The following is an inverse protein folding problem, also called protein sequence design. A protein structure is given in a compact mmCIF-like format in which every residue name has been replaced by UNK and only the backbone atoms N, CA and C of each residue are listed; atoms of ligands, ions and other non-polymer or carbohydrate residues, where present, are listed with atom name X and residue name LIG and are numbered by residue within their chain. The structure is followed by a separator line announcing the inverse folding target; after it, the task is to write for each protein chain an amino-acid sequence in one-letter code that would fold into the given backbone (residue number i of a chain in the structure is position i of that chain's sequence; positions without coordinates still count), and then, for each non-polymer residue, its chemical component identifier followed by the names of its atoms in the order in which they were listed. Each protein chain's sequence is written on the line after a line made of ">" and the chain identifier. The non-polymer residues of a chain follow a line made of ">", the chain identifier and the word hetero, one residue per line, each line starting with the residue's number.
data_IF_675108517905
#
_entry.id   IF_675108517905
#
_cell.length_a   1.000
_cell.length_b   1.000
_cell.length_c   1.000
_cell.angle_alpha   90.00
_cell.angle_beta   90.00
_cell.angle_gamma   90.00
#
_symmetry.space_group_name_H-M   'P 1'
#
loop_
_entity.id
_entity.type
_entity.pdbx_description
1 polymer ?
#
# COMPACT_ATOMS: atom_id res chain seq x y z
N UNK A 1 -9.16 -1.04 10.55
CA UNK A 1 -9.85 -1.36 9.41
C UNK A 1 -10.58 -0.65 8.68
N UNK A 2 -11.22 0.35 9.37
CA UNK A 2 -12.29 1.16 8.60
C UNK A 2 -11.43 1.91 7.16
N UNK A 3 -10.54 2.40 7.51
CA UNK A 3 -9.70 3.26 6.65
C UNK A 3 -9.36 2.82 5.12
N UNK A 4 -9.21 1.20 5.37
CA UNK A 4 -8.53 0.41 3.92
C UNK A 4 -9.57 0.27 3.81
N UNK A 5 -10.99 -0.01 3.97
CA UNK A 5 -12.08 -0.53 3.51
C UNK A 5 -13.08 1.07 2.42
N UNK A 6 -12.89 1.87 2.96
CA UNK A 6 -13.01 3.45 2.98
C UNK A 6 -12.15 3.61 1.46
N UNK A 7 -10.96 3.38 1.34
CA UNK A 7 -9.74 3.55 0.37
C UNK A 7 -10.40 2.87 -1.16
N UNK A 8 -10.66 1.43 -0.44
CA UNK A 8 -11.34 0.42 -1.58
C UNK A 8 -12.55 1.21 -2.08
N UNK A 9 -13.50 1.44 -0.85
CA UNK A 9 -14.99 1.95 -1.79
C UNK A 9 -14.59 3.30 -2.83
N UNK A 10 -13.55 3.94 -2.41
CA UNK A 10 -13.42 5.42 -2.66
C UNK A 10 -12.91 5.02 -4.53
N UNK A 11 -11.62 4.27 -4.14
CA UNK A 11 -11.08 3.70 -5.83
C UNK A 11 -12.13 3.13 -5.92
N UNK A 12 -12.81 2.13 -5.56
CA UNK A 12 -14.11 1.25 -6.77
C UNK A 12 -14.62 2.10 -7.35
N UNK A 13 -14.89 3.57 -6.76
CA UNK A 13 -15.76 4.53 -7.30
C UNK A 13 -15.17 5.25 -9.53
N UNK A 14 -13.58 5.48 -9.12
CA UNK A 14 -12.82 5.85 -9.92
C UNK A 14 -11.95 5.48 -10.97
N UNK A 15 -11.67 3.96 -10.23
CA UNK A 15 -10.39 3.07 -10.94
C UNK A 15 -10.84 2.20 -9.79
N UNK A 16 -11.20 0.45 -11.18
CA UNK A 16 -11.21 -0.29 -10.11
C UNK A 16 -10.29 -1.42 -10.31
N UNK A 17 -9.10 -1.00 -10.85
CA UNK A 17 -7.84 -1.47 -10.80
C UNK A 17 -7.45 -1.38 -9.54
N UNK A 18 -7.35 -0.12 -9.46
CA UNK A 18 -6.78 0.54 -7.96
C UNK A 18 -7.03 -0.31 -6.98
N UNK A 19 -8.83 -0.14 -6.86
CA UNK A 19 -9.33 -0.98 -5.58
C UNK A 19 -9.27 -2.82 -5.67
N UNK A 20 -8.71 -3.26 -6.57
CA UNK A 20 -8.58 -4.59 -6.26
C UNK A 20 -7.29 -4.67 -5.59
N UNK A 21 -6.05 -3.81 -6.54
CA UNK A 21 -4.73 -3.71 -5.73
C UNK A 21 -4.90 -3.16 -4.22
N UNK A 22 -5.67 -2.44 -3.87
CA UNK A 22 -5.96 -2.00 -2.50
C UNK A 22 -6.39 -3.39 -1.60
N UNK A 23 -7.55 -4.04 -2.14
CA UNK A 23 -7.61 -5.20 -1.57
C UNK A 23 -7.15 -6.29 -1.15
N UNK A 24 -5.90 -6.35 -2.36
CA UNK A 24 -4.80 -7.35 -2.10
C UNK A 24 -3.65 -6.55 -1.21
N UNK A 25 -4.02 -5.19 -0.96
CA UNK A 25 -2.82 -5.25 0.31
C UNK A 25 -3.67 -5.71 1.53
N UNK A 26 -4.75 -6.61 1.94
CA UNK A 26 -5.19 -7.29 3.11
C UNK A 26 -4.18 -8.55 3.50
N UNK A 27 -3.67 -9.05 2.57
CA UNK A 27 -2.63 -9.76 2.58
C UNK A 27 -1.26 -9.38 3.44
N UNK A 28 -0.67 -8.21 3.44
CA UNK A 28 0.01 -7.85 4.93
C UNK A 28 -0.76 -8.27 5.90
N UNK A 29 -1.63 -8.30 6.34
CA UNK A 29 -1.80 -8.24 7.81
C UNK A 29 -2.19 -9.47 8.21
N UNK A 30 -1.10 -10.33 8.44
CA UNK A 30 -1.01 -12.45 8.89
C UNK A 30 -0.18 -12.46 10.14
N UNK A 31 -0.81 -13.34 10.88
CA UNK A 31 0.19 -13.69 11.77
C UNK A 31 -0.41 -12.84 13.13
N UNK A 32 0.52 -12.98 14.64
CA UNK A 32 0.45 -11.97 15.46
C UNK A 32 1.79 -11.61 15.97
N UNK A 33 1.76 -10.87 16.99
CA UNK A 33 2.41 -9.93 17.30
C UNK A 33 3.61 -9.27 16.41
N UNK A 34 5.12 -9.26 16.38
CA UNK A 34 5.72 -8.40 15.67
C UNK A 34 5.74 -8.72 13.69
N UNK A 35 4.82 -9.19 13.24
CA UNK A 35 4.71 -9.57 12.12
C UNK A 35 3.37 -9.30 11.76
N UNK A 36 1.97 -9.26 12.67
CA UNK A 36 1.30 -8.20 12.58
C UNK A 36 1.41 -7.07 12.49
N UNK A 37 2.29 -6.00 13.61
CA UNK A 37 2.61 -5.09 13.90
C UNK A 37 3.48 -4.18 12.23
N UNK A 38 4.17 -5.34 11.91
CA UNK A 38 5.04 -4.64 10.95
C UNK A 38 3.71 -4.77 9.42
N UNK A 39 2.97 -5.17 9.52
CA UNK A 39 1.86 -5.63 8.12
C UNK A 39 1.00 -4.96 8.43
N UNK A 40 0.70 -3.92 9.82
CA UNK A 40 -0.61 -3.06 9.83
C UNK A 40 0.41 -1.33 9.78
N UNK A 41 1.50 -1.17 10.13
CA UNK A 41 2.48 -0.16 9.42
C UNK A 41 2.44 0.05 8.00
N UNK A 42 3.24 -1.36 7.72
CA UNK A 42 3.03 -1.15 6.40
C UNK A 42 1.65 -0.91 5.25
N UNK A 43 0.03 -1.12 5.80
CA UNK A 43 -0.63 -1.10 5.17
C UNK A 43 -0.92 0.96 5.38
N UNK A 44 -0.65 0.91 6.75
CA UNK A 44 -0.84 2.76 7.23
C UNK A 44 -0.11 3.58 5.78
N UNK A 45 1.11 2.65 5.79
CA UNK A 45 1.90 3.92 4.92
C UNK A 45 1.31 3.92 3.80
N UNK A 46 0.85 2.85 3.11
CA UNK A 46 0.11 2.84 1.79
C UNK A 46 -0.48 3.47 1.51
N UNK A 47 -1.91 3.38 2.70
CA UNK A 47 -2.99 4.38 2.74
C UNK A 47 -2.41 6.07 2.83
N UNK A 48 -1.50 6.13 3.63
CA UNK A 48 -0.65 7.28 3.49
C UNK A 48 -0.41 7.96 2.30
N UNK A 49 0.31 7.28 1.35
CA UNK A 49 0.62 7.76 -0.03
C UNK A 49 -0.74 7.77 -1.16
N UNK A 50 -1.57 6.96 -1.02
CA UNK A 50 -2.52 6.88 -1.37
C UNK A 50 -3.37 8.34 -1.40
N UNK A 51 -3.30 8.78 -0.06
CA UNK A 51 -4.23 10.19 0.44
C UNK A 51 -2.82 11.07 -0.16
N UNK A 52 -1.59 11.02 0.03
CA UNK A 52 -0.80 12.22 -0.72
C UNK A 52 -0.60 12.72 -1.53
N UNK A 53 -0.37 11.53 -2.30
CA UNK A 53 -0.72 11.75 -4.05
C UNK A 53 -1.79 11.35 -4.78
N UNK A 54 -3.05 10.73 -4.06
CA UNK A 54 -4.13 10.64 -4.76
C UNK A 54 -4.27 9.18 -5.34
N UNK A 55 -4.98 9.26 -6.20
CA UNK A 55 -4.80 7.66 -6.95
C UNK A 55 -3.46 7.58 -7.54
N UNK A 56 -3.03 6.66 -6.98
CA UNK A 56 -1.67 5.94 -7.06
C UNK A 56 -2.03 5.10 -8.80
N UNK A 57 -1.13 4.37 -9.63
CA UNK A 57 -1.70 3.64 -10.37
C UNK A 57 -1.58 2.26 -9.81
N UNK A 58 -2.20 1.48 -10.29
CA UNK A 58 -2.23 0.19 -10.17
C UNK A 58 -1.31 -0.37 -9.70
N UNK A 59 -0.51 -0.72 -10.79
CA UNK A 59 1.14 -0.95 -11.06
C UNK A 59 1.83 -0.48 -10.01
N UNK A 60 1.85 0.72 -9.29
CA UNK A 60 2.75 1.27 -8.39
C UNK A 60 2.54 0.70 -6.78
N UNK A 61 1.02 0.73 -6.76
CA UNK A 61 -0.13 0.01 -5.45
C UNK A 61 0.47 -1.33 -5.42
N UNK A 62 0.70 -2.23 -6.74
CA UNK A 62 1.43 -3.59 -6.86
C UNK A 62 3.07 -3.60 -6.27
N UNK A 63 3.84 -2.89 -6.69
CA UNK A 63 4.93 -2.82 -6.39
C UNK A 63 5.41 -2.42 -4.99
N UNK A 64 4.55 -1.89 -4.54
CA UNK A 64 4.69 -1.51 -2.73
C UNK A 64 4.11 -2.31 -1.88
N UNK A 65 2.61 -3.01 -2.50
CA UNK A 65 2.40 -4.03 -1.87
C UNK A 65 3.63 -5.53 -1.78
N UNK A 66 4.15 -5.96 -3.03
CA UNK A 66 5.55 -6.95 -3.28
C UNK A 66 6.27 -6.08 -2.24
N UNK A 67 6.62 -5.25 -2.03
CA UNK A 67 8.20 -5.00 -1.48
C UNK A 67 7.17 -4.87 -0.05
N UNK A 68 6.79 -4.42 0.42
CA UNK A 68 5.47 -4.51 1.64
C UNK A 68 5.90 -6.70 2.59
N UNK A 69 5.67 -7.29 1.23
CA UNK A 69 5.59 -8.47 1.36
C UNK A 69 6.64 -9.52 1.66
N UNK A 70 7.87 -8.32 1.06
CA UNK A 70 9.07 -9.08 0.77
C UNK A 70 10.25 -8.49 1.88
N UNK A 71 9.73 -7.53 2.65
CA UNK A 71 10.96 -7.43 3.69
C UNK A 71 10.22 -7.44 4.99
N UNK A 72 11.54 -8.23 5.42
CA UNK A 72 11.33 -8.78 6.81
C UNK A 72 11.83 -6.96 7.90
N UNK A 73 13.19 -6.54 6.84
CA UNK A 73 13.21 -5.15 7.50
C UNK A 73 12.76 -3.81 7.50
N UNK A 74 11.56 -4.06 6.56
CA UNK A 74 11.36 -2.64 5.66
C UNK A 74 12.04 -2.05 4.71
N UNK A 75 13.37 -2.47 4.31
CA UNK A 75 13.94 -1.80 3.35
C UNK A 75 13.68 -2.15 2.08
N UNK A 76 13.03 -3.15 1.66
CA UNK A 76 12.38 -3.03 0.53
C UNK A 76 11.17 -1.51 0.28
N UNK A 77 10.67 -1.71 1.20
CA UNK A 77 9.46 -0.89 1.30
C UNK A 77 10.08 0.59 1.21
N UNK A 78 11.11 0.53 1.73
CA UNK A 78 11.77 2.37 1.59
C UNK A 78 11.77 2.82 0.48
N UNK A 79 13.16 1.69 -0.26
CA UNK A 79 13.10 1.53 -1.85
C UNK A 79 11.86 2.11 -2.66
N UNK A 80 10.82 1.33 -2.33
CA UNK A 80 9.66 1.54 -3.47
C UNK A 80 9.07 2.59 -3.33
N UNK A 81 8.67 3.32 -2.02
CA UNK A 81 8.66 4.01 -1.60
C UNK A 81 9.54 5.83 -2.31
N UNK A 82 10.35 5.41 -2.31
CA UNK A 82 11.82 6.50 -2.95
C UNK A 82 11.33 6.58 -4.26
N UNK A 83 11.27 5.59 -4.70
CA UNK A 83 10.91 5.12 -6.51
C UNK A 83 9.07 5.89 -6.92
N UNK A 84 8.69 5.86 -5.93
CA UNK A 84 7.34 6.31 -6.42
C UNK A 84 7.24 7.89 -6.44
N UNK A 85 7.77 7.99 -5.45
CA UNK A 85 8.25 9.89 -4.88
C UNK A 85 8.92 10.49 -5.88
N UNK A 86 10.03 9.13 -6.54
CA UNK A 86 10.88 10.30 -7.25
C UNK A 86 10.26 10.15 -9.18
N UNK A 87 8.84 9.69 -9.02
CA UNK A 87 8.10 9.29 -10.52
C UNK A 87 7.16 10.38 -10.26
N UNK A 88 6.39 10.75 -8.67
CA UNK A 88 5.31 11.66 -8.73
C UNK A 88 5.96 13.61 -8.61
N UNK A 89 7.04 13.60 -7.91
CA UNK A 89 7.65 14.75 -7.96
C UNK A 89 7.98 15.13 -8.98
N UNK A 90 7.90 14.95 -10.59
CA UNK A 90 8.05 15.01 -11.46
C UNK A 90 6.94 15.80 -12.66
#
# INVERSE_FOLDING_TARGET
>A
IEQWLEAIRRAAATDYELAVELARCGRLIKGYGKTRERGSGNMQRILGLCRQHGQLSAQALAGLREAALAGEDGEAMDIAVGELQAVAGR
#
